data_IF_360830614601
#
_entry.id   IF_360830614601
#
_cell.length_a   1.000
_cell.length_b   1.000
_cell.length_c   1.000
_cell.angle_alpha   90.00
_cell.angle_beta   90.00
_cell.angle_gamma   90.00
#
_symmetry.space_group_name_H-M   'P 1'
#
loop_
_entity.id
_entity.type
_entity.pdbx_description
1 polymer ?
#
# COMPACT_ATOMS: atom_id res chain seq x y z
N UNK A 1 41.39 -39.04 20.96
CA UNK A 1 41.34 -38.04 20.73
C UNK A 1 40.25 -37.59 20.02
N UNK A 2 40.17 -37.95 18.86
CA UNK A 2 38.78 -37.90 17.90
C UNK A 2 37.41 -38.09 18.40
N UNK A 3 37.48 -38.50 19.24
CA UNK A 3 35.57 -38.71 19.66
C UNK A 3 35.19 -37.73 20.67
N UNK A 4 36.28 -37.24 21.29
CA UNK A 4 35.68 -35.84 22.09
C UNK A 4 35.04 -34.67 21.38
N UNK A 5 35.64 -34.23 20.12
CA UNK A 5 35.75 -33.58 19.57
C UNK A 5 34.00 -33.45 18.42
N UNK A 6 34.15 -34.66 18.44
CA UNK A 6 32.24 -35.16 17.77
C UNK A 6 31.21 -34.51 18.74
N UNK A 7 31.77 -35.19 19.28
CA UNK A 7 30.16 -35.41 20.48
C UNK A 7 30.10 -33.66 20.98
N UNK A 8 30.85 -32.86 21.16
CA UNK A 8 31.41 -31.32 21.54
C UNK A 8 30.76 -30.40 20.03
N UNK A 9 30.75 -30.75 18.84
CA UNK A 9 30.06 -30.22 18.03
C UNK A 9 28.87 -30.55 17.83
N UNK A 10 28.44 -31.96 18.28
CA UNK A 10 27.30 -32.24 17.88
C UNK A 10 26.42 -31.64 19.09
N UNK A 11 26.69 -31.53 20.26
CA UNK A 11 26.16 -30.70 21.29
C UNK A 11 25.63 -28.95 21.46
N UNK A 12 27.26 -28.70 20.93
CA UNK A 12 27.24 -26.96 19.78
C UNK A 12 25.98 -26.88 18.47
N UNK A 13 25.45 -27.94 18.21
CA UNK A 13 24.86 -27.91 16.69
C UNK A 13 23.12 -28.00 17.97
N UNK A 14 23.30 -28.80 18.06
CA UNK A 14 22.07 -28.75 19.10
C UNK A 14 21.67 -27.69 20.05
N UNK A 15 22.28 -27.13 20.54
CA UNK A 15 22.24 -25.80 21.75
C UNK A 15 21.75 -24.76 20.76
N UNK A 16 22.95 -24.87 19.44
CA UNK A 16 22.06 -23.51 18.32
C UNK A 16 20.80 -24.10 18.03
N UNK A 17 20.40 -25.29 17.39
CA UNK A 17 19.13 -25.12 16.99
C UNK A 17 18.28 -25.07 18.16
N UNK A 18 18.61 -25.44 19.29
CA UNK A 18 17.46 -25.00 20.60
C UNK A 18 17.31 -23.36 20.63
N UNK A 19 18.44 -22.99 20.53
CA UNK A 19 18.21 -21.57 20.61
C UNK A 19 17.39 -20.37 19.48
N UNK A 20 17.60 -21.22 18.17
CA UNK A 20 16.65 -21.09 17.20
C UNK A 20 15.14 -21.49 17.30
N UNK A 21 14.78 -22.09 18.22
CA UNK A 21 13.65 -22.51 18.39
C UNK A 21 12.87 -21.63 19.11
N UNK A 22 13.54 -21.28 19.75
CA UNK A 22 13.12 -19.89 21.33
C UNK A 22 13.05 -18.64 21.29
N UNK A 23 13.23 -18.25 19.71
CA UNK A 23 12.48 -16.98 19.31
C UNK A 23 11.02 -16.94 18.64
N UNK A 24 10.15 -17.70 19.60
CA UNK A 24 9.00 -17.30 19.90
C UNK A 24 8.35 -15.88 20.28
N UNK A 25 8.38 -14.85 19.27
CA UNK A 25 7.66 -14.01 19.38
C UNK A 25 6.48 -13.92 19.38
N UNK A 26 5.76 -13.39 20.62
CA UNK A 26 4.19 -13.38 20.91
C UNK A 26 3.85 -12.21 19.38
N UNK A 27 3.92 -12.84 18.18
CA UNK A 27 2.80 -12.28 16.65
C UNK A 27 1.78 -13.79 17.26
N UNK A 28 0.76 -13.03 17.03
CA UNK A 28 -0.57 -14.06 17.03
C UNK A 28 -0.24 -14.66 15.71
N UNK A 29 -0.22 -15.98 16.52
CA UNK A 29 -0.16 -17.49 14.94
C UNK A 29 -1.91 -17.55 14.86
N UNK A 30 -1.82 -16.92 13.37
CA UNK A 30 -3.10 -17.14 12.57
C UNK A 30 -2.45 -18.82 12.02
N UNK A 31 -3.06 -19.46 12.79
CA UNK A 31 -2.85 -20.76 12.80
C UNK A 31 -3.68 -21.52 11.66
N UNK A 32 -3.40 -21.82 10.50
CA UNK A 32 -3.80 -22.73 9.67
C UNK A 32 -5.11 -23.02 9.68
N UNK A 33 -5.91 -23.25 8.91
CA UNK A 33 -8.11 -23.15 8.88
C UNK A 33 -8.43 -23.89 9.32
N UNK A 34 -8.02 -25.45 10.07
CA UNK A 34 -8.70 -26.42 10.40
C UNK A 34 -9.18 -26.36 12.16
N UNK A 35 -8.80 -24.90 13.15
CA UNK A 35 -9.18 -24.84 13.99
C UNK A 35 -9.82 -23.52 14.64
N UNK A 36 -10.03 -22.34 14.08
CA UNK A 36 -9.96 -21.37 13.92
C UNK A 36 -11.51 -21.14 14.87
N UNK A 37 -12.40 -20.60 15.77
CA UNK A 37 -13.51 -20.83 15.82
C UNK A 37 -14.45 -19.82 14.84
N UNK A 38 -15.37 -20.43 14.42
CA UNK A 38 -16.36 -19.43 13.60
C UNK A 38 -16.21 -17.79 13.94
N UNK A 39 -16.20 -17.06 15.18
CA UNK A 39 -15.98 -15.70 15.49
C UNK A 39 -14.83 -15.42 15.52
N UNK A 40 -13.67 -16.03 15.47
CA UNK A 40 -12.31 -15.76 15.19
C UNK A 40 -12.07 -15.35 13.19
N UNK A 41 -12.65 -16.38 12.71
CA UNK A 41 -12.77 -16.63 10.89
C UNK A 41 -13.52 -15.32 10.64
N UNK A 42 -14.83 -14.96 11.22
CA UNK A 42 -15.54 -13.29 11.02
C UNK A 42 -14.45 -12.31 11.36
N UNK A 43 -13.95 -12.32 11.97
CA UNK A 43 -13.09 -11.30 12.60
C UNK A 43 -11.73 -10.82 11.99
N UNK A 44 -11.45 -12.08 11.20
CA UNK A 44 -10.36 -12.14 10.22
C UNK A 44 -11.31 -11.41 9.17
N UNK A 45 -12.00 -11.97 8.38
CA UNK A 45 -12.55 -11.77 7.21
C UNK A 45 -12.73 -10.53 7.22
N UNK A 46 -13.32 -9.78 8.13
CA UNK A 46 -13.94 -8.14 8.70
C UNK A 46 -12.56 -7.35 8.68
N UNK A 47 -11.49 -7.88 9.14
CA UNK A 47 -9.96 -7.32 9.08
C UNK A 47 -9.63 -6.40 7.79
N UNK A 48 -9.41 -8.19 7.09
CA UNK A 48 -8.86 -8.30 5.50
C UNK A 48 -9.78 -6.87 4.77
N UNK A 49 -10.87 -7.33 4.83
CA UNK A 49 -12.19 -6.34 4.20
C UNK A 49 -12.07 -4.35 4.34
N UNK A 50 -12.08 -4.56 5.60
CA UNK A 50 -11.46 -3.31 6.16
C UNK A 50 -10.24 -2.71 5.78
N UNK A 51 -9.57 -3.63 5.97
CA UNK A 51 -8.25 -3.45 5.22
C UNK A 51 -7.72 -3.12 3.69
N UNK A 52 -8.29 -3.58 2.96
CA UNK A 52 -8.69 -3.71 1.56
C UNK A 52 -9.43 -2.26 1.11
N UNK A 53 -10.61 -1.67 1.78
CA UNK A 53 -10.88 -0.83 1.56
C UNK A 53 -10.17 0.74 2.24
N UNK A 54 -9.44 0.71 3.24
CA UNK A 54 -8.76 2.42 3.65
C UNK A 54 -7.18 2.04 2.50
N UNK A 55 -6.63 0.42 1.62
CA UNK A 55 -6.00 0.79 1.02
C UNK A 55 -6.30 1.17 -0.79
N UNK A 56 -7.62 0.74 -0.97
CA UNK A 56 -8.61 0.95 -1.78
C UNK A 56 -8.90 2.70 -2.66
N UNK A 57 -8.84 3.04 -1.53
CA UNK A 57 -8.99 4.51 -1.37
C UNK A 57 -7.69 5.68 -2.46
N UNK A 58 -6.99 5.35 -1.29
CA UNK A 58 -5.46 6.19 -1.72
C UNK A 58 -4.96 5.54 -3.08
N UNK A 59 -5.20 4.23 -2.87
CA UNK A 59 -4.83 3.46 -4.35
C UNK A 59 -5.63 4.28 -5.73
N UNK A 60 -6.86 4.27 -5.47
CA UNK A 60 -7.56 4.87 -6.67
C UNK A 60 -7.42 6.30 -7.30
N UNK A 61 -6.70 7.07 -5.99
CA UNK A 61 -6.32 8.39 -6.31
C UNK A 61 -5.33 8.54 -6.62
N UNK A 62 -4.21 7.94 -6.13
CA UNK A 62 -2.95 8.00 -7.41
C UNK A 62 -2.76 6.65 -8.89
N UNK A 63 -3.67 6.26 -8.99
CA UNK A 63 -4.23 5.78 -9.98
C UNK A 63 -4.78 6.62 -11.12
N UNK A 64 -5.55 7.06 -10.47
CA UNK A 64 -6.53 8.45 -11.62
C UNK A 64 -5.48 9.78 -11.69
N UNK A 65 -4.58 9.95 -10.78
CA UNK A 65 -4.05 11.07 -11.34
C UNK A 65 -2.84 10.44 -12.60
N UNK A 66 -1.97 9.44 -12.17
CA UNK A 66 -1.38 8.96 -13.40
C UNK A 66 -1.96 8.89 -14.48
N UNK A 67 -3.45 8.28 -14.79
CA UNK A 67 -4.01 8.32 -15.53
C UNK A 67 -4.22 10.03 -16.67
N UNK A 68 -4.70 10.66 -15.72
CA UNK A 68 -4.89 12.11 -16.21
C UNK A 68 -3.69 12.82 -16.31
N UNK A 69 -2.68 12.13 -16.09
CA UNK A 69 -0.77 13.18 -16.69
C UNK A 69 -0.79 12.05 -18.14
N UNK A 70 -1.34 11.09 -18.19
CA UNK A 70 -1.34 10.34 -19.32
C UNK A 70 -2.20 11.03 -20.51
N UNK A 71 -3.24 11.06 -19.94
CA UNK A 71 -4.20 11.77 -21.23
C UNK A 71 -3.74 13.16 -21.38
N UNK A 72 -3.43 14.36 -20.11
CA UNK A 72 -2.50 15.25 -20.17
C UNK A 72 -1.72 15.29 -21.40
N UNK A 73 -0.99 14.84 -20.87
CA UNK A 73 0.62 14.00 -21.83
C UNK A 73 0.17 13.85 -23.37
N UNK A 74 -0.86 13.20 -23.89
CA UNK A 74 -1.40 12.72 -25.14
C UNK A 74 -1.87 14.33 -25.63
N UNK A 75 -2.66 14.77 -24.92
CA UNK A 75 -3.51 15.94 -25.33
C UNK A 75 -2.55 17.01 -25.85
N UNK A 76 -1.19 16.98 -25.13
CA UNK A 76 -0.43 17.67 -25.21
C UNK A 76 0.10 17.89 -26.32
N UNK A 77 0.33 16.95 -27.25
CA UNK A 77 0.76 16.33 -28.72
C UNK A 77 0.13 17.43 -29.44
N UNK A 78 -1.08 18.16 -29.49
CA UNK A 78 -1.26 19.35 -30.44
C UNK A 78 -0.83 20.57 -29.90
N UNK A 79 -0.22 21.00 -29.32
CA UNK A 79 -0.37 22.12 -28.75
C UNK A 79 1.19 22.16 -29.55
N UNK A 80 1.39 24.15 -30.02
CA UNK A 80 2.59 24.60 -30.62
C UNK A 80 3.74 24.51 -28.39
N UNK A 81 5.03 24.25 -29.03
CA UNK A 81 6.00 24.20 -27.82
C UNK A 81 6.02 24.77 -26.49
N UNK A 82 5.86 25.91 -27.10
CA UNK A 82 5.72 26.80 -25.31
C UNK A 82 4.65 26.53 -24.84
N UNK A 83 3.14 26.46 -25.42
CA UNK A 83 1.92 26.01 -24.70
C UNK A 83 2.05 24.52 -24.12
N UNK A 84 2.64 23.70 -24.46
CA UNK A 84 2.71 22.03 -24.59
C UNK A 84 3.91 22.05 -23.60
N UNK A 85 5.09 23.13 -23.16
CA UNK A 85 5.64 22.96 -21.54
C UNK A 85 4.88 23.62 -20.30
N UNK A 86 4.02 24.57 -20.56
CA UNK A 86 3.24 25.13 -19.77
C UNK A 86 1.96 24.13 -19.26
N UNK A 87 1.42 23.32 -20.37
CA UNK A 87 0.59 22.34 -20.20
C UNK A 87 1.32 21.24 -19.17
N UNK A 88 2.51 20.44 -19.54
CA UNK A 88 2.76 19.58 -19.21
C UNK A 88 3.74 19.27 -17.80
N UNK A 89 4.29 20.79 -17.63
CA UNK A 89 4.49 21.50 -15.98
C UNK A 89 3.85 21.73 -15.33
N UNK A 90 2.35 21.67 -15.68
CA UNK A 90 1.04 22.26 -14.80
C UNK A 90 0.78 20.46 -14.31
N UNK A 91 0.72 19.36 -15.87
CA UNK A 91 0.63 18.24 -15.10
C UNK A 91 1.22 17.20 -14.44
N UNK A 92 2.33 17.53 -14.03
CA UNK A 92 3.47 17.45 -13.57
C UNK A 92 3.07 17.54 -11.83
N UNK A 93 2.99 19.07 -12.09
CA UNK A 93 2.81 19.26 -10.74
C UNK A 93 1.13 18.86 -9.75
N UNK A 94 0.10 18.87 -10.31
CA UNK A 94 -0.70 18.22 -10.19
C UNK A 94 -0.76 16.74 -9.51
N UNK A 95 0.17 15.90 -9.99
CA UNK A 95 0.79 15.13 -9.64
C UNK A 95 1.70 14.43 -8.41
N UNK A 96 2.65 15.34 -8.76
CA UNK A 96 3.68 15.74 -7.47
C UNK A 96 3.06 16.40 -6.30
N UNK A 97 2.07 17.25 -6.17
CA UNK A 97 1.55 17.51 -4.85
C UNK A 97 0.89 16.60 -4.24
N UNK A 98 0.54 15.85 -4.73
CA UNK A 98 0.27 14.11 -3.71
C UNK A 98 1.36 13.70 -2.91
N UNK A 99 2.42 13.96 -3.44
CA UNK A 99 3.40 13.40 -2.75
C UNK A 99 3.82 14.18 -1.41
N UNK A 100 3.55 15.36 -1.83
CA UNK A 100 3.91 16.39 -0.84
C UNK A 100 2.78 16.57 0.18
N UNK A 101 1.54 16.11 -0.30
CA UNK A 101 0.57 15.46 0.63
C UNK A 101 0.59 13.78 1.56
N UNK A 102 2.09 13.80 1.63
CA UNK A 102 2.26 12.48 1.71
C UNK A 102 1.56 11.85 3.22
N UNK A 103 1.49 12.96 4.33
CA UNK A 103 0.50 12.52 5.54
C UNK A 103 -0.89 11.82 5.09
N UNK A 104 -1.49 11.96 3.88
CA UNK A 104 -3.05 11.39 3.31
C UNK A 104 -3.02 10.70 2.77
N UNK A 105 -1.42 9.82 2.33
CA UNK A 105 -1.07 8.45 1.83
C UNK A 105 -0.75 7.87 3.49
N UNK A 106 -0.88 6.16 2.71
CA UNK A 106 -0.59 5.31 4.01
C UNK A 106 0.67 5.01 3.47
N UNK A 107 1.79 5.04 5.09
CA UNK A 107 3.03 4.64 4.62
C UNK A 107 2.61 3.19 4.95
N UNK A 108 2.90 2.16 3.76
CA UNK A 108 3.22 0.89 3.98
C UNK A 108 4.52 0.36 3.43
N UNK A 109 5.03 0.30 4.66
CA UNK A 109 6.64 -0.95 4.41
C UNK A 109 6.71 -1.50 3.32
N UNK A 110 8.13 -2.10 2.84
CA UNK A 110 8.14 -2.97 1.67
C UNK A 110 7.85 -3.92 2.28
N UNK A 111 7.71 -5.47 1.59
CA UNK A 111 8.02 -6.86 2.23
C UNK A 111 9.52 -7.07 1.98
N UNK A 112 9.70 -7.92 3.24
CA UNK A 112 10.75 -8.47 3.64
C UNK A 112 11.26 -9.25 2.35
N UNK A 113 12.58 -9.75 2.50
CA UNK A 113 12.84 -10.72 0.91
C UNK A 113 12.79 -11.91 1.12
N UNK A 114 12.30 -12.26 2.52
CA UNK A 114 12.63 -13.37 3.35
C UNK A 114 10.76 -13.69 4.23
N UNK A 115 10.21 -12.80 4.07
CA UNK A 115 8.71 -12.47 4.55
C UNK A 115 7.49 -13.55 3.65
N UNK A 116 6.86 -13.80 4.25
CA UNK A 116 5.81 -14.89 3.22
C UNK A 116 4.67 -13.75 3.01
N UNK A 117 3.75 -13.75 1.52
CA UNK A 117 3.04 -13.18 1.05
C UNK A 117 1.69 -12.59 2.05
N UNK A 118 1.27 -13.89 2.87
CA UNK A 118 0.27 -13.94 3.80
C UNK A 118 0.47 -13.24 5.22
N UNK A 119 1.92 -13.42 6.13
CA UNK A 119 2.86 -12.90 7.23
C UNK A 119 2.69 -11.30 6.95
N UNK A 120 3.38 -10.74 5.32
CA UNK A 120 3.05 -9.38 5.01
C UNK A 120 2.06 -8.97 4.84
N UNK A 121 0.65 -9.61 4.62
CA UNK A 121 -0.54 -9.27 4.87
C UNK A 121 -0.92 -8.68 6.09
N UNK A 122 -0.37 -9.77 6.88
CA UNK A 122 -1.28 -10.00 8.79
C UNK A 122 -0.35 -8.56 9.10
N UNK A 123 0.99 -8.54 9.03
CA UNK A 123 1.99 -7.16 9.50
C UNK A 123 1.00 -5.98 8.70
N UNK A 124 0.81 -5.89 7.54
CA UNK A 124 0.28 -4.61 7.05
C UNK A 124 -1.41 -4.30 7.51
N UNK A 125 -1.84 -5.49 7.91
CA UNK A 125 -3.16 -5.35 8.87
C UNK A 125 -2.99 -4.63 9.96
N UNK A 126 -1.95 -5.48 10.49
CA UNK A 126 -2.04 -4.69 12.18
C UNK A 126 -0.78 -3.18 12.62
N UNK A 127 -0.37 -2.67 11.55
CA UNK A 127 0.34 -1.41 11.17
C UNK A 127 -1.33 -0.85 11.00
N UNK A 128 -2.04 -0.91 10.56
CA UNK A 128 -2.42 -0.06 9.65
C UNK A 128 -4.17 0.16 11.32
N UNK A 129 -4.13 -1.03 11.54
CA UNK A 129 -5.03 -1.10 13.05
C UNK A 129 -4.47 0.03 13.98
N UNK A 130 -3.31 0.07 14.46
CA UNK A 130 -2.36 0.89 15.08
C UNK A 130 -2.76 2.52 14.84
N UNK A 131 -2.60 2.36 13.51
CA UNK A 131 -2.86 4.02 12.93
C UNK A 131 -3.47 4.15 12.87
N UNK A 132 -4.78 3.57 13.65
CA UNK A 132 -5.97 3.77 13.32
C UNK A 132 -6.49 4.47 14.41
N UNK A 133 -5.60 4.31 15.49
CA UNK A 133 -6.16 4.29 17.36
C UNK A 133 -5.17 5.74 17.41
N UNK A 134 -4.93 6.78 16.75
CA UNK A 134 -3.78 7.70 17.35
C UNK A 134 -5.00 9.02 17.14
N UNK A 135 -5.47 9.66 17.74
CA UNK A 135 -6.08 10.80 18.07
C UNK A 135 -4.96 11.76 17.58
N UNK A 136 -5.49 12.90 16.57
CA UNK A 136 -5.13 13.42 16.26
C UNK A 136 -3.95 14.84 17.00
N UNK A 137 -3.08 14.86 17.21
CA UNK A 137 -1.79 15.62 18.19
C UNK A 137 -2.69 17.07 18.07
N UNK A 138 -3.18 17.18 19.53
CA UNK A 138 -3.71 18.65 19.61
C UNK A 138 -3.27 19.60 18.76
N UNK A 139 -4.06 20.57 17.64
CA UNK A 139 -3.89 21.61 16.85
C UNK A 139 -4.92 21.99 16.32
N UNK A 140 -4.57 23.12 15.31
CA UNK A 140 -5.81 23.43 14.83
C UNK A 140 -6.05 22.53 13.64
N UNK A 141 -5.40 21.37 13.21
CA UNK A 141 -5.76 20.27 12.60
C UNK A 141 -7.15 19.09 13.14
N UNK A 142 -7.00 19.52 14.56
CA UNK A 142 -8.38 18.66 15.19
C UNK A 142 -9.39 19.10 15.11
N UNK A 143 -9.76 20.36 14.67
CA UNK A 143 -10.57 21.58 14.08
C UNK A 143 -11.26 21.25 12.79
N UNK A 144 -10.32 20.73 11.81
CA UNK A 144 -10.98 20.86 10.69
C UNK A 144 -10.79 19.20 9.83
N UNK A 145 -10.55 18.01 10.96
CA UNK A 145 -10.87 17.02 11.13
C UNK A 145 -12.51 16.56 11.47
N UNK A 146 -13.01 18.06 12.56
CA UNK A 146 -14.33 17.99 12.85
C UNK A 146 -15.61 17.57 12.25
N UNK A 147 -15.15 17.30 10.88
CA UNK A 147 -16.77 16.99 10.34
C UNK A 147 -16.88 15.35 10.97
N UNK A 148 -17.62 15.70 12.08
CA UNK A 148 -18.01 14.53 13.00
C UNK A 148 -18.76 13.54 11.90
N UNK A 149 -19.63 13.97 10.72
CA UNK A 149 -20.16 13.15 9.83
C UNK A 149 -19.16 11.63 9.07
N UNK A 150 -17.59 12.11 8.81
CA UNK A 150 -16.84 10.86 8.20
C UNK A 150 -17.00 9.81 8.89
N UNK A 151 -16.87 10.41 10.55
CA UNK A 151 -16.23 9.35 11.46
C UNK A 151 -18.06 8.51 12.10
N UNK A 152 -18.98 9.22 12.03
CA UNK A 152 -20.25 8.10 12.07
C UNK A 152 -20.70 7.66 10.64
N UNK A 153 -19.95 7.70 9.27
CA UNK A 153 -20.20 7.36 8.19
C UNK A 153 -19.31 5.80 8.37
N UNK A 154 -18.05 6.12 8.62
CA UNK A 154 -17.49 5.17 8.66
C UNK A 154 -17.81 3.95 9.87
N UNK A 155 -18.15 4.17 10.93
CA UNK A 155 -19.04 3.49 12.07
C UNK A 155 -19.90 2.52 11.24
N UNK A 156 -20.98 3.39 10.67
CA UNK A 156 -21.97 2.50 9.69
C UNK A 156 -21.64 1.65 8.76
N UNK A 157 -20.95 2.31 8.12
CA UNK A 157 -19.95 1.18 7.20
C UNK A 157 -19.87 -0.12 7.66
N UNK A 158 -19.03 -0.15 8.40
CA UNK A 158 -18.09 -0.83 9.41
C UNK A 158 -19.17 -1.96 9.99
N UNK A 159 -20.02 -1.24 10.54
CA UNK A 159 -21.24 -1.96 11.48
C UNK A 159 -21.64 -2.86 10.33
N UNK A 160 -22.13 -2.08 8.83
CA UNK A 160 -22.79 -3.09 7.63
C UNK A 160 -22.09 -4.10 7.14
N UNK A 161 -21.17 -3.93 7.03
CA UNK A 161 -20.15 -4.38 6.56
C UNK A 161 -19.92 -5.98 7.68
N UNK A 162 -19.50 -5.62 9.02
CA UNK A 162 -19.68 -6.91 10.27
C UNK A 162 -20.98 -7.78 10.00
N UNK A 163 -21.88 -7.02 9.90
CA UNK A 163 -23.17 -7.89 9.96
C UNK A 163 -23.63 -8.53 8.73
N UNK A 164 -22.55 -8.11 7.64
CA UNK A 164 -22.89 -8.37 6.35
C UNK A 164 -22.15 -10.10 6.27
N UNK A 165 -20.80 -10.17 6.99
CA UNK A 165 -19.92 -11.13 7.02
C UNK A 165 -20.46 -11.57 8.07
N UNK A 166 -20.86 -11.92 9.36
CA UNK A 166 -21.41 -12.48 10.44
C UNK A 166 -22.80 -13.42 9.88
N UNK A 167 -23.08 -12.90 8.67
CA UNK A 167 -25.00 -13.95 7.92
C UNK A 167 -24.32 -14.68 7.31
N UNK A 168 -22.91 -14.81 7.09
CA UNK A 168 -22.36 -15.80 5.59
C UNK A 168 -21.79 -17.03 6.38
N UNK A 169 -21.48 -18.01 5.33
CA UNK A 169 -21.44 -19.83 5.99
C UNK A 169 -20.47 -19.78 6.11
N UNK A 170 -19.88 -20.36 6.84
CA UNK A 170 -18.28 -20.87 7.37
C UNK A 170 -17.86 -20.93 6.54
N UNK A 171 -17.88 -22.15 5.42
CA UNK A 171 -17.50 -22.88 4.40
C UNK A 171 -17.04 -21.42 2.98
N UNK A 172 -18.27 -20.14 2.91
CA UNK A 172 -18.11 -19.12 2.27
C UNK A 172 -17.08 -17.90 3.17
N UNK A 173 -16.77 -18.29 4.26
CA UNK A 173 -16.11 -17.18 5.08
C UNK A 173 -14.77 -17.69 4.98
N UNK A 174 -14.44 -19.20 5.33
CA UNK A 174 -12.93 -19.58 4.61
C UNK A 174 -12.64 -19.19 3.54
N UNK A 175 -13.45 -19.60 2.22
CA UNK A 175 -12.79 -19.44 0.86
C UNK A 175 -12.66 -17.70 0.71
N UNK A 176 -13.73 -16.74 1.67
CA UNK A 176 -13.63 -15.79 0.99
C UNK A 176 -12.34 -14.99 1.86
N UNK A 177 -11.98 -15.62 3.27
CA UNK A 177 -10.34 -15.54 3.81
C UNK A 177 -9.40 -16.00 2.70
N UNK A 178 -9.21 -16.77 2.25
CA UNK A 178 -7.89 -17.15 1.31
C UNK A 178 -7.78 -16.18 0.31
N UNK A 179 -9.08 -15.71 -0.24
CA UNK A 179 -9.27 -14.71 -1.76
C UNK A 179 -8.85 -13.42 -1.44
N UNK A 180 -8.94 -13.12 0.02
CA UNK A 180 -8.61 -11.88 0.62
C UNK A 180 -7.32 -11.59 0.49
N UNK A 181 -6.98 -12.72 1.17
CA UNK A 181 -5.46 -12.23 1.38
C UNK A 181 -4.41 -12.27 -0.38
N UNK A 182 -5.11 -13.09 -1.00
CA UNK A 182 -4.44 -12.83 -2.50
C UNK A 182 -4.61 -11.33 -2.89
N UNK A 183 -5.69 -10.78 -2.98
CA UNK A 183 -6.16 -9.56 -3.34
C UNK A 183 -5.93 -8.25 -2.51
N UNK A 184 -5.49 -8.63 -1.59
CA UNK A 184 -5.14 -7.52 -0.66
C UNK A 184 -3.45 -7.59 -0.77
N UNK A 185 -2.79 -8.47 -0.73
CA UNK A 185 -1.58 -8.60 -1.29
C UNK A 185 -1.32 -8.21 -2.88
N UNK A 186 -1.78 -8.57 -4.00
CA UNK A 186 -2.03 -7.43 -4.84
C UNK A 186 -2.15 -5.98 -5.04
N UNK A 187 -2.92 -5.77 -3.70
CA UNK A 187 -3.49 -4.04 -4.60
C UNK A 187 -2.80 -3.75 -3.28
N UNK A 188 -1.69 -3.89 -2.42
CA UNK A 188 -0.70 -3.31 -1.65
C UNK A 188 0.48 -3.23 -2.75
N UNK A 189 0.88 -4.21 -3.37
CA UNK A 189 1.90 -4.62 -3.97
C UNK A 189 1.68 -3.00 -5.20
N UNK A 190 0.72 -3.01 -6.11
CA UNK A 190 -0.15 -2.19 -6.70
C UNK A 190 0.16 -0.55 -6.08
N UNK A 191 -0.61 -0.23 -4.97
CA UNK A 191 -0.41 0.74 -4.44
C UNK A 191 1.45 0.95 -4.02
N UNK A 192 2.13 0.50 -3.71
CA UNK A 192 3.46 0.83 -3.62
C UNK A 192 4.01 0.99 -4.79
N UNK A 193 3.93 0.55 -6.02
CA UNK A 193 3.89 0.78 -7.21
C UNK A 193 3.74 2.25 -7.75
N UNK A 194 2.93 2.85 -7.43
CA UNK A 194 2.23 3.97 -7.73
C UNK A 194 2.73 5.09 -6.69
N UNK A 195 3.12 4.48 -5.47
CA UNK A 195 3.42 5.71 -4.72
C UNK A 195 5.01 5.59 -5.01
N UNK A 196 5.71 4.46 -5.71
CA UNK A 196 7.35 4.43 -5.81
C UNK A 196 7.10 6.08 -7.27
N UNK A 197 6.45 5.38 -8.36
CA UNK A 197 6.39 6.22 -9.35
C UNK A 197 5.85 7.46 -9.19
N UNK A 198 5.22 7.98 -8.39
CA UNK A 198 4.94 9.19 -8.08
C UNK A 198 5.92 10.00 -7.37
N UNK A 199 6.56 9.30 -6.41
CA UNK A 199 7.97 9.72 -5.43
C UNK A 199 8.86 10.34 -6.22
N UNK A 200 9.50 8.90 -7.45
CA UNK A 200 10.31 9.71 -8.37
C UNK A 200 10.12 10.20 -9.65
N UNK A 201 9.00 10.60 -9.83
CA UNK A 201 8.35 11.81 -10.69
C UNK A 201 8.62 12.90 -9.98
N UNK A 202 8.55 12.84 -8.41
CA UNK A 202 8.48 14.34 -7.45
C UNK A 202 9.75 14.54 -7.59
N UNK A 203 11.05 13.75 -7.57
CA UNK A 203 12.42 13.59 -7.22
C UNK A 203 13.09 14.04 -7.90
N UNK A 204 12.59 13.63 -9.71
CA UNK A 204 12.95 13.96 -10.67
C UNK A 204 12.58 15.53 -10.94
N UNK A 205 11.53 16.23 -10.71
CA UNK A 205 10.72 17.50 -10.87
C UNK A 205 11.27 18.57 -10.34
N UNK A 206 11.50 17.97 -8.97
CA UNK A 206 11.98 18.90 -7.80
C UNK A 206 13.58 19.51 -8.64
N UNK A 207 14.50 18.17 -9.10
CA UNK A 207 15.67 18.34 -9.54
C UNK A 207 15.68 19.51 -10.63
N UNK A 208 14.88 19.08 -11.56
CA UNK A 208 14.63 20.14 -12.47
C UNK A 208 14.45 20.97 -12.59
N UNK A 209 14.17 21.73 -10.98
CA UNK A 209 13.78 23.28 -10.82
C UNK A 209 15.55 24.00 -10.53
N UNK A 210 16.22 23.40 -10.96
CA UNK A 210 18.07 24.14 -10.65
C UNK A 210 18.03 24.57 -12.39
N UNK A 211 17.61 23.96 -13.40
CA UNK A 211 17.53 24.52 -14.82
C UNK A 211 16.66 25.24 -15.47
N UNK A 212 17.38 26.23 -16.32
CA UNK A 212 16.50 26.97 -17.04
C UNK A 212 15.52 26.62 -18.34
N UNK A 213 14.64 27.42 -18.23
CA UNK A 213 13.71 26.81 -19.05
C UNK A 213 13.78 25.67 -20.40
N UNK A 214 14.57 26.20 -21.25
CA UNK A 214 15.36 25.17 -22.35
C UNK A 214 15.59 23.94 -22.33
N UNK A 215 16.47 23.28 -21.20
CA UNK A 215 16.79 22.33 -21.11
C UNK A 215 15.72 21.65 -20.58
N UNK A 216 14.87 22.37 -19.23
CA UNK A 216 14.04 21.71 -18.41
C UNK A 216 12.81 20.85 -20.06
N UNK A 217 12.47 21.64 -20.73
CA UNK A 217 11.20 21.08 -21.49
C UNK A 217 11.61 19.38 -21.65
N UNK A 218 12.75 18.76 -22.81
CA UNK A 218 13.03 17.67 -22.73
C UNK A 218 13.37 16.76 -21.33
N UNK A 219 13.64 17.28 -20.53
CA UNK A 219 13.75 16.64 -18.84
C UNK A 219 12.19 16.32 -18.66
N UNK A 220 11.29 17.04 -18.64
CA UNK A 220 9.74 17.13 -18.46
C UNK A 220 8.81 15.81 -19.43
N UNK A 221 9.43 15.80 -20.53
CA UNK A 221 8.96 15.35 -21.47
C UNK A 221 9.64 13.49 -21.15
N UNK A 222 11.07 13.43 -20.90
CA UNK A 222 11.47 12.00 -20.23
C UNK A 222 10.90 11.54 -18.85
N UNK A 223 10.70 12.29 -18.11
CA UNK A 223 10.29 12.22 -16.60
C UNK A 223 8.84 11.66 -16.94
N UNK A 224 7.87 12.38 -17.15
CA UNK A 224 6.63 11.88 -17.73
C UNK A 224 6.34 10.69 -18.51
N UNK A 225 7.27 10.16 -19.78
CA UNK A 225 7.09 9.19 -19.98
C UNK A 225 7.66 7.84 -19.40
N UNK A 226 8.79 8.29 -18.76
CA UNK A 226 9.32 7.11 -17.79
C UNK A 226 8.32 6.90 -16.81
N UNK A 227 7.44 7.77 -16.16
CA UNK A 227 5.98 7.50 -15.57
C UNK A 227 5.49 6.63 -16.18
N UNK A 228 5.06 7.00 -17.20
CA UNK A 228 3.76 5.95 -17.96
C UNK A 228 4.33 5.25 -18.88
N UNK A 229 5.66 4.61 -19.06
CA UNK A 229 5.98 3.40 -19.04
C UNK A 229 6.47 2.27 -17.79
N UNK A 230 6.43 2.90 -16.62
CA UNK A 230 6.64 2.16 -15.85
C UNK A 230 5.78 1.12 -15.88
N UNK A 231 6.38 -0.25 -15.52
CA UNK A 231 5.32 -1.70 -15.74
C UNK A 231 4.20 -1.92 -14.75
N UNK A 232 4.28 -1.12 -13.28
CA UNK A 232 3.66 -1.10 -12.27
C UNK A 232 2.15 -0.31 -12.75
N UNK A 233 2.26 0.93 -13.81
CA UNK A 233 1.47 1.50 -14.30
C UNK A 233 0.67 1.08 -15.52
N UNK A 234 1.81 0.42 -16.42
CA UNK A 234 1.37 -0.27 -17.67
C UNK A 234 0.54 -1.16 -17.59
N UNK A 235 0.36 -1.89 -15.99
CA UNK A 235 -0.03 -3.43 -15.90
C UNK A 235 -1.99 -2.67 -15.68
N UNK A 236 -1.91 -1.69 -14.71
CA UNK A 236 -3.00 -0.78 -14.70
C UNK A 236 -4.18 0.50 -15.11
N UNK A 237 -3.03 0.32 -16.03
CA UNK A 237 -3.67 1.65 -16.98
C UNK A 237 -4.92 1.81 -18.02
N UNK A 238 -4.74 0.53 -18.01
CA UNK A 238 -6.58 -0.32 -18.56
C UNK A 238 -7.73 -1.05 -18.07
N UNK A 239 -6.77 -1.08 -16.52
CA UNK A 239 -8.27 -1.39 -15.20
C UNK A 239 -9.15 -0.21 -15.55
N UNK A 240 -10.66 -0.85 -15.08
CA UNK A 240 -12.01 -0.42 -14.89
C UNK A 240 -11.56 -0.11 -13.48
N UNK A 241 -12.22 1.09 -13.20
CA UNK A 241 -12.28 1.22 -11.75
C UNK A 241 -13.15 1.05 -10.87
N UNK A 242 -13.42 -0.28 -10.49
CA UNK A 242 -14.17 -1.00 -9.55
C UNK A 242 -14.30 0.60 -8.78
#
# INVERSE_FOLDING_TARGET
MAQVTKSAMDLMFNILLSMAKEGSSDCPQFTTPGRSSRDNLINTVYKLHRTRLRILEPYRKLKNALKQLQEDYLKSKEANPIMRYMKLQQSVREVVIMEKQYWKLLDIPAQDGAEESNDYVVRIIHLLEETSSAPPSGGIGALLSSTMMGRNVETRVDQSLYDSIKSRKTEELQKDCENMYVQLYKLIRKYQGLRRIIKELHDKYDASRMYPIVPRYPLLKKMIKSALRAPEFADICHEQTE
#
